data_IF_177051391940
#
_entry.id   IF_177051391940
#
_cell.length_a   1.000
_cell.length_b   1.000
_cell.length_c   1.000
_cell.angle_alpha   90.00
_cell.angle_beta   90.00
_cell.angle_gamma   90.00
#
_symmetry.space_group_name_H-M   'P 1'
#
loop_
_entity.id
_entity.type
_entity.pdbx_description
1 polymer ?
#
# COMPACT_ATOMS: atom_id res chain seq x y z
N UNK A 1 8.39 -31.35 -8.98
CA UNK A 1 9.42 -31.32 -8.50
C UNK A 1 10.03 -31.29 -6.93
N UNK A 2 11.14 -31.98 -6.48
CA UNK A 2 11.54 -32.46 -5.53
C UNK A 2 12.88 -31.77 -5.15
N UNK A 3 12.98 -30.55 -4.04
CA UNK A 3 14.29 -30.22 -3.39
C UNK A 3 14.33 -30.74 -2.09
N UNK A 4 15.86 -31.35 -1.70
CA UNK A 4 15.96 -31.96 -0.37
C UNK A 4 15.32 -33.27 0.03
N UNK A 5 14.84 -33.83 -1.06
CA UNK A 5 13.47 -35.23 -0.66
C UNK A 5 12.20 -34.14 -0.21
N UNK A 6 12.06 -33.03 -0.04
CA UNK A 6 10.87 -32.62 -0.10
C UNK A 6 9.77 -31.76 -1.27
N UNK A 7 8.84 -32.29 -1.26
CA UNK A 7 7.82 -31.92 -2.77
C UNK A 7 8.36 -30.59 -3.06
N UNK A 8 8.42 -29.65 -3.97
CA UNK A 8 8.09 -28.09 -4.36
C UNK A 8 7.06 -27.81 -5.51
N UNK A 9 6.78 -27.29 -4.56
CA UNK A 9 4.95 -26.38 -5.41
C UNK A 9 5.68 -24.88 -6.10
N UNK A 10 5.50 -24.34 -7.21
CA UNK A 10 5.66 -23.26 -8.04
C UNK A 10 4.34 -22.93 -7.90
N UNK A 11 4.93 -21.69 -8.21
CA UNK A 11 3.31 -20.65 -8.44
C UNK A 11 3.74 -19.35 -9.52
N UNK A 12 3.18 -18.91 -10.39
CA UNK A 12 3.53 -17.83 -11.31
C UNK A 12 1.87 -16.93 -11.59
N UNK A 13 2.40 -15.81 -12.25
CA UNK A 13 1.01 -14.72 -12.27
C UNK A 13 1.30 -15.14 -14.25
N UNK A 14 2.26 -15.37 -14.51
CA UNK A 14 2.09 -15.71 -15.87
C UNK A 14 0.94 -16.84 -16.61
N UNK A 15 0.31 -16.77 -17.22
CA UNK A 15 -0.89 -17.86 -17.45
C UNK A 15 -0.36 -18.70 -18.43
N UNK A 16 0.70 -18.66 -19.03
CA UNK A 16 1.74 -19.56 -20.30
C UNK A 16 2.39 -20.13 -19.37
N UNK A 17 2.43 -20.15 -17.43
CA UNK A 17 4.09 -20.17 -16.55
C UNK A 17 3.28 -22.19 -17.18
N UNK A 18 4.41 -22.98 -16.77
CA UNK A 18 4.31 -24.69 -16.31
C UNK A 18 4.15 -24.85 -15.07
N UNK A 19 4.26 -23.62 -13.85
CA UNK A 19 3.79 -23.59 -12.24
C UNK A 19 2.40 -24.21 -12.36
N UNK A 20 2.54 -25.47 -10.79
CA UNK A 20 2.06 -25.95 -10.38
C UNK A 20 0.58 -24.63 -9.78
N UNK A 21 0.63 -23.42 -9.68
CA UNK A 21 -0.86 -22.90 -9.36
C UNK A 21 -0.34 -21.56 -10.27
N UNK A 22 -1.51 -21.15 -10.79
CA UNK A 22 -1.39 -20.16 -11.59
C UNK A 22 -2.49 -19.05 -11.71
N UNK A 23 -2.66 -18.09 -11.32
CA UNK A 23 -3.47 -17.10 -11.39
C UNK A 23 -3.54 -16.46 -13.14
N UNK A 24 -4.96 -16.53 -13.54
CA UNK A 24 -5.36 -16.39 -14.94
C UNK A 24 -6.46 -15.44 -14.62
N UNK A 25 -6.67 -15.12 -15.98
CA UNK A 25 -7.57 -13.43 -16.23
C UNK A 25 -7.75 -12.65 -14.98
N UNK A 26 -6.62 -12.57 -14.67
CA UNK A 26 -6.44 -11.64 -13.07
C UNK A 26 -7.10 -10.10 -13.60
N UNK A 27 -8.10 -9.52 -12.88
CA UNK A 27 -8.95 -8.60 -12.88
C UNK A 27 -8.25 -7.62 -11.44
N UNK A 28 -7.77 -6.15 -11.34
CA UNK A 28 -7.07 -5.76 -10.12
C UNK A 28 -7.74 -4.67 -10.20
N UNK A 29 -8.17 -4.15 -9.44
CA UNK A 29 -9.27 -2.79 -8.74
C UNK A 29 -8.65 -2.46 -7.38
N UNK A 30 -8.29 -0.94 -7.08
CA UNK A 30 -7.93 -0.43 -6.33
C UNK A 30 -9.23 -0.41 -5.35
N UNK A 31 -10.61 -0.17 -6.10
CA UNK A 31 -11.84 -0.32 -4.72
C UNK A 31 -12.63 -1.18 -4.75
N UNK A 32 -12.40 -2.53 -5.73
CA UNK A 32 -13.25 -3.51 -5.92
C UNK A 32 -12.56 -4.77 -4.96
N UNK A 33 -10.97 -4.30 -5.13
CA UNK A 33 -10.06 -5.88 -4.69
C UNK A 33 -9.55 -6.53 -6.15
N UNK A 34 -9.04 -7.72 -5.73
CA UNK A 34 -8.19 -8.39 -7.04
C UNK A 34 -9.15 -9.70 -7.03
N UNK A 35 -9.71 -10.08 -8.34
CA UNK A 35 -10.46 -11.32 -8.79
C UNK A 35 -9.77 -11.69 -9.91
N UNK A 36 -9.13 -13.26 -9.62
CA UNK A 36 -8.62 -14.10 -10.79
C UNK A 36 -9.40 -15.62 -10.83
N UNK A 37 -8.87 -16.24 -12.21
CA UNK A 37 -9.03 -17.88 -12.33
C UNK A 37 -7.71 -18.52 -11.52
N UNK A 38 -7.91 -19.01 -10.07
CA UNK A 38 -6.58 -19.96 -9.61
C UNK A 38 -6.97 -21.25 -10.05
N UNK A 39 -5.71 -21.78 -10.86
CA UNK A 39 -5.38 -23.19 -11.07
C UNK A 39 -4.54 -23.57 -10.73
N UNK A 40 -4.99 -25.26 -10.07
CA UNK A 40 -3.98 -25.99 -9.74
C UNK A 40 -4.15 -27.16 -9.83
N UNK A 41 -3.34 -28.23 -9.66
CA UNK A 41 -3.23 -30.13 -10.05
C UNK A 41 -4.79 -29.99 -9.37
N UNK A 42 -5.17 -29.89 -8.40
CA UNK A 42 -6.83 -30.15 -7.81
C UNK A 42 -8.20 -29.76 -8.04
N UNK A 43 -7.56 -28.92 -9.40
CA UNK A 43 -8.98 -27.83 -10.32
C UNK A 43 -8.80 -26.54 -10.12
N UNK A 44 -10.24 -25.96 -10.58
CA UNK A 44 -9.66 -24.33 -10.97
C UNK A 44 -11.13 -23.92 -9.77
N UNK A 45 -10.42 -22.79 -9.51
CA UNK A 45 -11.47 -21.87 -8.65
C UNK A 45 -11.51 -20.67 -8.89
N UNK A 46 -12.80 -19.39 -9.22
CA UNK A 46 -12.62 -17.93 -9.41
C UNK A 46 -12.10 -17.59 -7.70
N UNK A 47 -11.10 -16.97 -7.49
CA UNK A 47 -10.91 -15.95 -6.25
C UNK A 47 -11.17 -14.45 -6.46
N UNK A 48 -11.94 -14.12 -5.69
CA UNK A 48 -12.36 -12.48 -4.85
C UNK A 48 -11.82 -12.16 -4.07
N UNK A 49 -11.15 -11.41 -3.79
CA UNK A 49 -10.43 -10.91 -3.14
C UNK A 49 -10.13 -9.23 -2.58
N UNK A 50 -10.25 -9.21 -1.11
CA UNK A 50 -10.03 -7.52 -1.22
C UNK A 50 -8.53 -7.03 -0.93
N UNK A 51 -8.09 -8.17 -1.26
CA UNK A 51 -6.60 -7.57 -1.79
C UNK A 51 -6.25 -6.80 -2.78
N UNK A 52 -5.23 -5.77 -2.91
CA UNK A 52 -4.85 -5.21 -4.22
C UNK A 52 -3.70 -5.45 -4.69
N UNK A 53 -3.60 -5.63 -5.99
CA UNK A 53 -2.11 -5.35 -7.01
C UNK A 53 -1.82 -6.72 -6.92
N UNK A 54 -0.43 -6.81 -8.26
CA UNK A 54 0.00 -7.97 -8.36
C UNK A 54 0.90 -8.62 -7.23
N UNK A 55 1.53 -7.83 -6.39
CA UNK A 55 2.30 -8.54 -5.10
C UNK A 55 1.27 -9.31 -4.17
N UNK A 56 0.36 -8.79 -4.29
CA UNK A 56 -0.90 -9.78 -3.35
C UNK A 56 -1.37 -11.15 -4.22
N UNK A 57 -1.50 -11.02 -5.41
CA UNK A 57 -1.82 -11.96 -6.51
C UNK A 57 -0.53 -13.51 -5.87
N UNK A 58 0.93 -12.56 -6.27
CA UNK A 58 1.64 -13.47 -5.69
C UNK A 58 1.73 -14.01 -4.19
N UNK A 59 1.46 -13.75 -3.17
CA UNK A 59 1.07 -13.99 -1.84
C UNK A 59 -0.20 -14.83 -1.32
N UNK A 60 -1.21 -14.76 -2.23
CA UNK A 60 -2.11 -15.75 -2.35
C UNK A 60 -1.90 -16.79 -2.99
N UNK A 61 -1.03 -16.81 -4.15
CA UNK A 61 -0.77 -18.09 -4.68
C UNK A 61 0.45 -18.84 -3.78
N UNK A 62 1.03 -18.31 -2.82
CA UNK A 62 2.08 -18.82 -1.94
C UNK A 62 1.34 -19.25 -0.88
N UNK A 63 0.38 -18.73 -0.91
CA UNK A 63 -0.46 -18.87 0.57
C UNK A 63 -1.29 -20.57 0.13
N UNK A 64 -1.87 -20.00 -1.08
CA UNK A 64 -2.77 -21.44 -1.48
C UNK A 64 -2.17 -22.61 -1.66
N UNK A 65 -0.47 -22.44 -2.19
CA UNK A 65 0.59 -23.92 -2.19
C UNK A 65 0.62 -24.48 -0.65
N UNK A 66 0.80 -23.75 -0.26
CA UNK A 66 0.71 -23.84 1.68
C UNK A 66 -0.45 -24.74 2.37
N UNK A 67 -1.35 -23.82 1.73
CA UNK A 67 -2.87 -24.55 2.32
C UNK A 67 -3.06 -26.43 1.76
N UNK A 68 -3.20 -25.70 0.33
CA UNK A 68 -3.22 -27.01 -0.27
C UNK A 68 -2.30 -28.53 0.04
N UNK A 69 -1.26 -27.98 0.89
CA UNK A 69 0.14 -29.14 0.80
C UNK A 69 -0.19 -29.71 2.27
N UNK A 70 -0.80 -28.49 3.11
CA UNK A 70 -1.83 -29.05 4.80
C UNK A 70 -3.12 -29.66 4.57
N UNK A 71 -3.44 -30.09 3.21
CA UNK A 71 -4.28 -30.49 2.86
C UNK A 71 -6.31 -29.97 3.27
N UNK A 72 -5.84 -28.79 2.95
CA UNK A 72 -7.32 -27.95 3.12
C UNK A 72 -7.71 -28.06 1.51
N UNK A 73 -9.18 -28.15 1.41
CA UNK A 73 -10.20 -28.04 0.14
C UNK A 73 -9.84 -26.72 -0.64
N UNK A 74 -9.88 -26.54 -1.67
CA UNK A 74 -9.70 -25.55 -2.68
C UNK A 74 -10.79 -24.56 -2.30
N UNK A 75 -12.25 -24.98 -2.05
CA UNK A 75 -13.20 -24.00 -1.94
C UNK A 75 -12.72 -23.50 -0.63
N UNK A 76 -12.40 -24.11 0.45
CA UNK A 76 -12.13 -23.51 1.63
C UNK A 76 -10.62 -22.54 1.47
N UNK A 77 -9.74 -23.02 0.80
CA UNK A 77 -9.05 -21.64 0.45
C UNK A 77 -9.68 -20.19 -0.45
N UNK A 78 -10.49 -20.87 -0.94
CA UNK A 78 -10.82 -19.93 -2.08
C UNK A 78 -11.81 -18.50 -0.97
N UNK A 79 -12.73 -19.59 -0.01
CA UNK A 79 -13.51 -18.60 0.64
C UNK A 79 -12.40 -17.51 2.13
N UNK A 80 -11.25 -17.93 2.56
CA UNK A 80 -10.62 -17.16 3.47
C UNK A 80 -9.72 -16.57 2.58
N UNK A 81 -9.27 -16.64 1.40
CA UNK A 81 -8.87 -15.70 0.19
C UNK A 81 -9.99 -14.50 0.27
N UNK A 82 -10.99 -14.69 0.04
CA UNK A 82 -12.35 -13.86 -0.29
C UNK A 82 -12.56 -13.21 1.15
N UNK A 83 -12.28 -13.13 2.21
CA UNK A 83 -12.30 -12.73 3.74
C UNK A 83 -10.73 -11.80 3.87
N UNK A 84 -9.74 -12.20 3.65
CA UNK A 84 -8.46 -11.57 4.19
C UNK A 84 -8.44 -10.64 3.54
N UNK A 85 -8.74 -9.36 4.23
CA UNK A 85 -7.41 -8.17 4.26
C UNK A 85 -6.89 -7.67 4.30
N UNK A 86 -5.51 -8.75 4.24
CA UNK A 86 -3.72 -8.59 4.78
C UNK A 86 -3.33 -8.11 5.55
N UNK A 87 -2.18 -8.29 5.75
CA UNK A 87 -1.04 -7.58 6.85
C UNK A 87 -1.55 -6.40 6.81
N UNK A 88 -1.86 -5.55 8.12
CA UNK A 88 -1.97 -4.63 8.35
C UNK A 88 -0.84 -3.33 8.20
N UNK A 89 -1.13 -2.26 7.16
CA UNK A 89 -0.40 -1.71 6.57
C UNK A 89 0.71 -1.79 5.82
N UNK A 90 -0.29 -2.87 4.60
CA UNK A 90 1.01 -2.75 3.14
C UNK A 90 -0.41 -3.14 2.61
N UNK A 91 -0.41 -2.23 2.02
CA UNK A 91 -0.85 -1.48 0.62
C UNK A 91 -2.70 -1.92 1.11
N UNK A 92 -3.27 -1.30 2.81
CA UNK A 92 -3.71 -2.10 3.14
C UNK A 92 -5.26 -0.39 2.68
N UNK A 93 -6.02 -0.92 1.95
CA UNK A 93 -7.31 -0.25 1.85
C UNK A 93 -8.02 0.21 2.38
N UNK A 94 -8.32 1.09 2.76
CA UNK A 94 -9.19 2.10 3.96
C UNK A 94 -10.84 1.73 3.80
N UNK A 95 -11.34 1.37 3.87
CA UNK A 95 -13.02 0.87 3.38
C UNK A 95 -13.72 2.11 3.30
N UNK A 96 -14.40 2.46 2.42
CA UNK A 96 -15.38 3.70 2.47
C UNK A 96 -16.56 3.44 0.94
N UNK A 97 -17.47 4.04 0.91
CA UNK A 97 -18.23 3.94 -0.35
C UNK A 97 -18.13 4.85 -1.75
N UNK A 98 -17.18 6.04 -1.27
CA UNK A 98 -16.63 6.72 -2.38
C UNK A 98 -16.21 6.51 -3.52
N UNK A 99 -16.07 6.75 -5.09
CA UNK A 99 -15.12 6.14 -6.19
C UNK A 99 -14.04 6.72 -6.24
N UNK A 100 -13.30 7.04 -5.17
CA UNK A 100 -11.99 6.94 -5.19
C UNK A 100 -11.07 6.00 -4.28
N UNK A 101 -9.43 5.91 -3.92
CA UNK A 101 -8.97 4.84 -3.27
C UNK A 101 -8.05 5.78 -2.13
N UNK A 102 -8.36 4.94 -0.57
CA UNK A 102 -7.66 5.58 0.75
C UNK A 102 -6.31 4.60 0.93
N UNK A 103 -5.58 4.57 0.41
CA UNK A 103 -4.19 3.51 1.22
C UNK A 103 -3.51 3.53 2.04
N UNK A 104 -2.98 3.03 3.02
CA UNK A 104 -2.30 2.82 4.25
C UNK A 104 -0.66 1.82 3.88
N UNK A 105 0.15 2.56 3.72
CA UNK A 105 1.41 1.81 3.57
C UNK A 105 2.76 2.05 4.07
N UNK A 106 3.37 1.12 4.66
CA UNK A 106 4.68 0.83 5.09
C UNK A 106 5.77 1.81 4.91
N UNK A 107 6.24 1.87 3.40
CA UNK A 107 6.56 2.05 2.72
C UNK A 107 8.01 3.46 3.20
N UNK A 108 8.77 2.80 4.01
CA UNK A 108 9.31 4.45 4.43
C UNK A 108 10.80 3.94 4.00
N UNK A 109 11.32 3.50 2.69
CA UNK A 109 12.20 3.31 2.05
C UNK A 109 12.08 4.11 0.50
N UNK A 110 12.82 4.83 -0.07
CA UNK A 110 13.00 4.91 -1.24
C UNK A 110 12.29 3.62 -2.49
N UNK A 111 13.11 2.71 -2.31
CA UNK A 111 12.40 1.60 -3.00
C UNK A 111 10.78 1.15 -2.41
N UNK A 112 11.05 0.90 -1.27
CA UNK A 112 9.46 0.55 -0.80
C UNK A 112 8.29 1.58 -1.74
N UNK A 113 9.16 2.81 -1.74
CA UNK A 113 8.10 4.07 -1.88
C UNK A 113 7.45 4.34 -3.49
N UNK A 114 8.71 3.69 -4.27
CA UNK A 114 8.92 3.60 -5.82
C UNK A 114 7.75 2.29 -6.42
N UNK A 115 8.05 0.88 -4.97
CA UNK A 115 7.20 0.11 -5.97
C UNK A 115 5.61 0.04 -5.21
N UNK A 116 4.97 1.35 -4.48
CA UNK A 116 4.21 1.06 -3.75
C UNK A 116 3.27 2.28 -5.05
N UNK A 117 4.00 3.32 -5.60
CA UNK A 117 3.42 4.45 -6.56
C UNK A 117 3.00 3.74 -7.34
N UNK A 118 4.41 3.00 -8.43
CA UNK A 118 4.12 2.44 -9.31
C UNK A 118 3.22 1.04 -9.40
N UNK A 119 2.52 0.46 -8.45
CA UNK A 119 1.45 -0.60 -8.19
C UNK A 119 0.16 0.81 -8.46
N UNK A 120 -0.18 1.56 -7.36
CA UNK A 120 -0.93 2.93 -7.77
C UNK A 120 -1.19 2.99 -8.57
N UNK A 121 0.11 3.31 -9.73
CA UNK A 121 -0.53 3.93 -11.03
C UNK A 121 -0.66 2.57 -11.79
N UNK A 122 -0.61 1.61 -11.96
CA UNK A 122 -1.11 0.50 -12.81
C UNK A 122 -2.35 0.60 -12.45
N UNK A 123 -3.05 0.72 -10.74
CA UNK A 123 -4.03 0.52 -10.70
C UNK A 123 -5.38 1.46 -11.12
N UNK A 124 -4.76 2.88 -11.31
CA UNK A 124 -5.81 3.99 -11.54
C UNK A 124 -5.12 4.46 -12.94
N UNK A 125 -5.96 5.30 -13.81
CA UNK A 125 -5.91 6.48 -14.24
C UNK A 125 -6.13 7.85 -13.54
N UNK A 126 -6.80 7.93 -12.59
CA UNK A 126 -6.71 9.08 -11.83
C UNK A 126 -5.87 9.40 -11.19
N UNK A 127 -5.45 10.80 -10.69
CA UNK A 127 -4.72 11.49 -9.64
C UNK A 127 -3.90 10.36 -8.77
N UNK A 128 -3.00 10.34 -8.50
CA UNK A 128 -2.21 9.51 -7.31
C UNK A 128 -1.75 11.39 -6.55
N UNK A 129 -2.21 10.99 -5.05
CA UNK A 129 -2.02 11.95 -3.95
C UNK A 129 -1.17 11.14 -2.68
N UNK A 130 0.11 11.56 -2.67
CA UNK A 130 0.68 10.89 -1.69
C UNK A 130 1.10 11.99 -0.70
N UNK A 131 1.29 11.01 0.46
CA UNK A 131 1.00 11.68 1.84
C UNK A 131 2.33 10.68 2.74
N UNK A 132 3.37 11.38 3.11
CA UNK A 132 4.72 11.00 3.70
C UNK A 132 5.69 11.82 4.41
N UNK A 133 6.21 11.37 5.38
CA UNK A 133 7.55 12.25 5.75
C UNK A 133 8.46 10.80 5.87
N UNK A 134 9.72 11.79 6.34
CA UNK A 134 10.73 10.42 7.02
C UNK A 134 10.43 10.45 8.86
N UNK A 135 11.30 9.25 9.16
CA UNK A 135 11.27 9.47 10.74
C UNK A 135 12.87 10.34 10.72
N UNK A 136 12.90 10.90 11.79
CA UNK A 136 14.02 11.60 12.53
C UNK A 136 15.04 10.41 13.52
N UNK A 137 16.25 10.87 13.51
CA UNK A 137 17.52 9.80 14.00
C UNK A 137 17.63 8.54 13.38
N UNK A 138 17.72 8.85 11.82
CA UNK A 138 17.24 7.70 11.12
C UNK A 138 18.29 7.93 9.54
N UNK A 139 18.18 6.75 8.67
CA UNK A 139 19.57 7.06 7.83
C UNK A 139 18.61 8.37 7.19
N UNK A 140 19.26 9.64 7.06
CA UNK A 140 19.42 10.62 6.01
C UNK A 140 18.97 10.65 4.77
N UNK A 141 19.90 9.62 4.30
CA UNK A 141 20.44 9.52 2.68
C UNK A 141 19.33 9.51 1.54
N UNK A 142 18.26 8.37 2.12
CA UNK A 142 16.91 8.71 1.39
C UNK A 142 15.68 9.56 1.44
N UNK A 143 15.93 10.34 2.37
CA UNK A 143 15.38 11.35 2.46
C UNK A 143 15.19 12.56 1.13
N UNK A 144 15.93 12.48 0.42
CA UNK A 144 15.94 13.78 -0.85
C UNK A 144 15.51 12.45 -1.99
N UNK A 145 15.65 11.15 -2.20
CA UNK A 145 15.81 10.11 -3.44
C UNK A 145 13.94 9.85 -2.81
N UNK A 146 13.93 10.03 -1.48
CA UNK A 146 11.87 9.64 -1.33
C UNK A 146 11.13 10.54 -1.88
N UNK A 147 11.98 11.97 -1.45
CA UNK A 147 11.49 13.38 -2.17
C UNK A 147 11.27 13.13 -3.89
N UNK A 148 12.48 13.23 -4.61
CA UNK A 148 12.33 12.87 -6.12
C UNK A 148 11.82 11.29 -6.13
N UNK A 149 11.27 10.45 -5.76
CA UNK A 149 10.59 9.32 -6.45
C UNK A 149 8.89 10.21 -6.23
N UNK A 150 8.74 10.17 -5.02
CA UNK A 150 6.80 11.09 -4.85
C UNK A 150 6.57 11.89 -5.70
N UNK A 151 7.63 13.30 -5.80
CA UNK A 151 7.22 14.01 -7.07
C UNK A 151 7.50 13.64 -8.32
N UNK A 152 8.24 12.48 -8.66
CA UNK A 152 7.72 11.91 -10.22
C UNK A 152 6.69 11.14 -10.22
N UNK A 153 6.28 10.33 -9.41
CA UNK A 153 5.32 9.08 -9.97
C UNK A 153 3.99 9.88 -9.09
N UNK A 154 3.85 10.76 -8.38
CA UNK A 154 2.28 11.48 -7.94
C UNK A 154 2.19 12.91 -8.84
N UNK A 155 0.91 13.12 -8.97
CA UNK A 155 0.19 14.07 -9.30
C UNK A 155 -0.35 15.07 -8.32
N UNK A 156 -0.16 14.73 -6.98
CA UNK A 156 0.12 15.59 -5.78
C UNK A 156 0.69 15.33 -4.86
N UNK A 157 1.80 15.96 -3.81
CA UNK A 157 2.47 15.45 -2.76
C UNK A 157 2.33 16.15 -1.74
N UNK A 158 2.36 15.77 -0.44
CA UNK A 158 2.13 16.20 0.63
C UNK A 158 2.88 15.82 1.38
N UNK A 159 3.96 16.53 1.83
CA UNK A 159 4.86 16.21 2.84
C UNK A 159 4.89 16.74 4.16
N UNK A 160 5.03 15.79 4.84
CA UNK A 160 4.21 15.95 6.61
C UNK A 160 5.66 15.01 7.45
N UNK A 161 5.05 15.32 8.66
CA UNK A 161 5.75 14.62 9.88
C UNK A 161 5.66 13.00 9.99
N UNK A 162 6.37 12.47 10.15
CA UNK A 162 6.18 10.99 10.65
C UNK A 162 6.89 10.85 11.76
N UNK A 163 7.90 9.90 11.94
CA UNK A 163 8.31 9.72 13.47
C UNK A 163 9.47 10.70 13.47
N UNK A 164 9.07 12.11 14.02
CA UNK A 164 10.67 13.44 13.98
C UNK A 164 11.69 12.40 15.08
N UNK A 165 11.04 12.38 16.25
CA UNK A 165 12.16 11.66 17.18
C UNK A 165 12.51 13.11 17.83
N UNK A 166 14.14 12.89 17.92
CA UNK A 166 14.73 14.26 18.60
C UNK A 166 14.95 14.96 17.53
N UNK A 167 14.82 15.12 16.36
CA UNK A 167 15.07 16.30 15.35
C UNK A 167 13.66 16.68 14.79
N UNK A 168 14.04 18.47 14.98
CA UNK A 168 12.82 19.21 14.10
C UNK A 168 12.23 18.76 13.23
N UNK A 169 11.03 18.17 13.17
CA UNK A 169 9.93 17.77 12.09
C UNK A 169 10.01 18.60 10.63
N UNK A 170 10.68 19.88 10.71
CA UNK A 170 10.62 21.16 9.62
C UNK A 170 11.98 20.65 8.77
N UNK A 171 12.82 20.44 9.56
CA UNK A 171 14.51 20.38 9.17
C UNK A 171 14.23 19.06 8.32
N UNK A 172 13.66 17.66 8.92
CA UNK A 172 13.73 16.56 8.01
C UNK A 172 12.37 16.81 6.74
N UNK A 173 11.30 17.56 7.33
CA UNK A 173 10.48 17.78 5.75
C UNK A 173 11.62 18.80 4.69
N UNK A 174 11.88 20.20 5.40
CA UNK A 174 12.90 20.91 4.38
C UNK A 174 14.04 19.77 3.52
N UNK A 175 14.84 18.76 3.84
CA UNK A 175 15.63 17.44 3.80
C UNK A 175 14.49 16.97 2.34
N UNK A 176 13.47 16.44 2.89
CA UNK A 176 12.49 15.57 1.70
C UNK A 176 12.18 16.45 0.14
N UNK A 177 11.80 18.14 1.15
CA UNK A 177 11.22 19.21 0.11
C UNK A 177 12.42 19.15 -1.02
N UNK A 178 13.75 19.42 -0.98
CA UNK A 178 14.44 19.14 -1.69
C UNK A 178 14.16 18.37 -3.60
N UNK A 179 14.20 17.12 -3.24
CA UNK A 179 14.01 16.21 -3.92
C UNK A 179 12.24 16.07 -4.45
N UNK A 180 11.44 16.93 -4.03
CA UNK A 180 10.11 17.07 -4.29
C UNK A 180 10.36 18.10 -5.38
N UNK A 181 10.60 19.10 -5.25
CA UNK A 181 10.65 20.17 -5.64
C UNK A 181 11.69 20.13 -7.17
N UNK A 182 12.36 19.36 -7.20
CA UNK A 182 13.71 18.83 -7.93
C UNK A 182 12.66 18.26 -9.22
N UNK A 183 11.34 17.24 -9.07
CA UNK A 183 10.90 17.02 -9.72
C UNK A 183 8.91 17.32 -10.25
N UNK A 184 8.90 18.71 -9.30
CA UNK A 184 7.15 18.97 -9.44
C UNK A 184 6.97 20.48 -8.41
N UNK A 185 6.32 21.71 -9.23
CA UNK A 185 5.97 22.95 -8.12
C UNK A 185 4.16 22.16 -7.88
N UNK A 186 3.78 20.97 -7.94
CA UNK A 186 2.22 20.35 -7.22
C UNK A 186 2.68 19.49 -6.10
N UNK A 187 3.20 20.64 -5.26
CA UNK A 187 3.33 19.57 -3.51
C UNK A 187 2.84 20.68 -2.73
N UNK A 188 2.69 20.35 -1.62
CA UNK A 188 2.23 21.04 -0.45
C UNK A 188 3.67 20.48 0.99
N UNK A 189 3.25 21.30 2.13
CA UNK A 189 3.92 21.29 3.32
C UNK A 189 3.04 21.21 4.25
N UNK A 190 2.37 20.29 4.98
CA UNK A 190 1.56 20.25 6.32
C UNK A 190 2.22 19.54 7.45
N UNK A 191 2.91 19.82 8.13
CA UNK A 191 3.93 19.44 9.23
C UNK A 191 2.97 18.51 10.36
N UNK A 192 2.07 18.82 10.27
CA UNK A 192 0.83 17.94 11.26
C UNK A 192 0.35 16.74 10.23
N UNK A 193 0.67 15.79 10.50
CA UNK A 193 0.52 14.30 10.24
C UNK A 193 -1.18 14.24 9.63
N UNK A 194 -1.86 14.43 10.67
CA UNK A 194 -3.26 14.50 10.67
C UNK A 194 -3.81 15.53 10.27
N UNK A 195 -3.79 16.45 10.02
CA UNK A 195 -3.98 17.69 8.91
C UNK A 195 -3.52 17.25 7.37
N UNK A 196 -2.36 17.28 7.27
CA UNK A 196 -1.88 16.38 5.70
C UNK A 196 -2.85 15.22 5.47
N UNK A 197 -3.41 14.37 5.90
CA UNK A 197 -4.37 13.53 5.88
C UNK A 197 -5.25 13.41 4.97
N UNK A 198 -6.09 14.41 5.98
CA UNK A 198 -7.51 15.07 6.24
C UNK A 198 -7.56 16.01 5.19
N UNK A 199 -6.52 16.24 4.91
CA UNK A 199 -6.25 17.88 3.44
C UNK A 199 -6.21 16.44 2.37
N UNK A 200 -5.48 15.67 2.21
CA UNK A 200 -5.28 14.65 0.43
C UNK A 200 -6.40 13.78 0.29
N UNK A 201 -7.29 13.43 1.73
CA UNK A 201 -8.37 12.95 1.32
C UNK A 201 -9.32 13.92 1.12
N UNK A 202 -9.22 14.85 1.10
CA UNK A 202 -10.56 16.13 1.07
C UNK A 202 -10.41 16.61 -0.55
N UNK A 203 -8.74 16.20 -0.94
CA UNK A 203 -8.40 16.67 -2.83
C UNK A 203 -8.86 15.52 -3.56
N UNK A 204 -9.15 14.61 -3.12
CA UNK A 204 -9.82 13.04 -3.83
C UNK A 204 -10.89 13.18 -4.64
N UNK A 205 -10.87 13.30 -6.08
CA UNK A 205 -11.94 12.87 -6.96
C UNK A 205 -12.21 11.42 -7.40
N UNK A 206 -13.22 11.28 -7.95
CA UNK A 206 -13.75 10.49 -8.84
C UNK A 206 -12.32 9.46 -9.81
N UNK A 207 -12.07 8.28 -9.38
CA UNK A 207 -10.76 7.18 -9.83
C UNK A 207 -9.60 7.66 -8.85
N UNK A 208 -9.40 8.75 -8.36
CA UNK A 208 -8.32 9.16 -7.40
C UNK A 208 -7.88 7.95 -6.73
N UNK A 209 -6.50 8.39 -5.97
CA UNK A 209 -5.55 7.82 -5.17
C UNK A 209 -5.05 7.93 -4.69
N UNK A 210 -5.41 8.27 -2.61
CA UNK A 210 -4.68 8.98 -2.12
C UNK A 210 -3.51 8.03 -1.08
N UNK A 211 -2.59 7.88 -1.44
CA UNK A 211 -1.24 6.92 -0.84
C UNK A 211 -0.81 7.39 0.48
N UNK A 212 -1.07 6.89 1.80
CA UNK A 212 -0.71 7.59 3.02
C UNK A 212 0.59 6.41 3.69
N UNK A 213 1.71 7.06 3.30
CA UNK A 213 3.11 6.29 3.08
C UNK A 213 3.82 6.58 4.47
N UNK A 214 4.41 5.41 5.06
CA UNK A 214 5.64 5.52 6.12
C UNK A 214 5.27 4.32 7.32
N UNK A 215 4.43 4.89 7.99
CA UNK A 215 3.87 4.41 9.26
C UNK A 215 3.45 2.86 9.30
N UNK A 216 2.49 2.78 8.46
CA UNK A 216 2.12 1.66 7.68
C UNK A 216 0.93 1.20 9.13
N UNK A 217 1.55 -0.15 9.98
CA UNK A 217 0.33 -0.53 11.18
C UNK A 217 0.91 0.13 12.14
N UNK A 218 1.47 0.93 12.33
CA UNK A 218 2.20 2.12 13.90
C UNK A 218 1.16 2.50 13.87
N UNK A 219 0.92 2.23 14.90
CA UNK A 219 -0.46 3.11 15.65
C UNK A 219 0.59 3.85 16.65
N UNK A 220 1.55 4.84 16.40
CA UNK A 220 1.97 6.16 17.55
C UNK A 220 3.14 6.85 16.39
N UNK A 221 2.70 7.78 17.09
CA UNK A 221 3.81 8.84 16.70
C UNK A 221 5.00 9.58 17.82
N UNK A 222 6.33 9.15 17.40
CA UNK A 222 7.04 9.46 18.39
C UNK A 222 7.30 11.22 18.17
N UNK A 223 7.90 11.47 19.06
CA UNK A 223 8.33 12.90 19.24
C UNK A 223 8.95 13.06 20.61
N UNK A 224 10.24 13.42 20.22
CA UNK A 224 11.23 13.10 21.17
C UNK A 224 11.44 12.24 21.57
N UNK A 225 11.16 11.49 23.06
CA UNK A 225 11.38 10.39 23.60
C UNK A 225 10.39 9.34 23.60
N UNK A 226 9.19 10.19 23.40
CA UNK A 226 7.67 10.14 24.20
C UNK A 226 6.34 9.32 22.67
N UNK A 227 6.19 8.62 23.14
CA UNK A 227 4.80 7.85 22.04
C UNK A 227 3.42 8.30 22.56
N UNK A 228 3.21 8.94 20.80
CA UNK A 228 1.48 9.36 21.10
C UNK A 228 0.94 8.67 20.17
N UNK A 229 -0.53 8.19 20.73
CA UNK A 229 -1.57 7.40 19.53
C UNK A 229 -1.53 8.56 18.55
N UNK A 230 -1.55 7.14 17.23
CA UNK A 230 -1.41 7.99 16.19
C UNK A 230 -1.54 6.87 14.91
N UNK A 231 -2.62 6.96 14.80
CA UNK A 231 -3.00 5.52 13.74
C UNK A 231 -3.26 6.21 12.34
N UNK A 232 -2.19 5.82 10.94
CA UNK A 232 -2.67 6.26 10.03
C UNK A 232 -4.53 5.82 9.10
N UNK A 233 -4.71 4.78 9.51
CA UNK A 233 -6.06 4.42 9.19
C UNK A 233 -6.97 4.61 10.39
N UNK A 234 -6.89 5.29 11.45
CA UNK A 234 -8.01 5.77 12.18
C UNK A 234 -8.27 6.90 11.38
N UNK A 235 -7.18 8.06 11.27
CA UNK A 235 -6.88 9.42 11.16
C UNK A 235 -7.78 9.17 9.69
N UNK A 236 -7.23 8.32 8.38
CA UNK A 236 -8.11 8.37 7.21
C UNK A 236 -9.30 7.74 7.38
N UNK A 237 -10.04 7.09 8.27
CA UNK A 237 -10.99 6.64 8.38
C UNK A 237 -12.02 8.28 8.47
N UNK A 238 -11.18 8.82 9.94
CA UNK A 238 -12.03 10.10 10.26
C UNK A 238 -12.10 10.79 9.23
N UNK A 239 -10.79 11.16 8.25
CA UNK A 239 -11.14 11.99 6.76
C UNK A 239 -12.47 11.63 5.93
N UNK A 240 -11.99 10.25 5.88
CA UNK A 240 -13.44 10.21 5.18
C UNK A 240 -14.90 10.47 5.54
N UNK A 241 -15.14 10.11 6.49
CA UNK A 241 -15.98 10.10 7.83
C UNK A 241 -16.67 11.90 7.30
N UNK A 242 -15.64 12.75 8.38
CA UNK A 242 -16.12 14.26 8.10
C UNK A 242 -16.31 14.75 6.26
N UNK A 243 -15.90 13.96 5.11
CA UNK A 243 -15.95 15.03 4.17
C UNK A 243 -17.45 13.89 3.94
N UNK A 244 -17.65 12.89 3.96
CA UNK A 244 -19.60 12.44 3.71
C UNK A 244 -20.29 13.47 4.56
N UNK A 245 -19.88 14.14 5.58
CA UNK A 245 -20.89 15.23 6.34
C UNK A 245 -21.15 16.54 6.14
N UNK A 246 -19.61 16.78 4.66
CA UNK A 246 -19.66 18.23 4.07
C UNK A 246 -20.82 18.34 2.36
#
# INVERSE_FOLDING_TARGET
>A
MKANGQRVVTFSQDANSTADLTAQNAEVSLIRGTSFDLKTPSGSRRITSPLVGKPHVYNMLAATGTALELGYELDSIARGLSTCVGAPGRFERVEHDGDFAVVVDYAHTDDALLNTLQTARELTDGKIITVFGCGGDRDRTKRVPMGGIAGELSDHVVITSDNPRNEDPLKIIAEIEVGVKAKTENYEVISDRRDAIHRSVSLATANDVVIIAGKGHENYQIIGGDKFHFDDREVAIEALERRAEA
#
